data_IF_908505179750
#
_entry.id   IF_908505179750
#
_cell.length_a   1.000
_cell.length_b   1.000
_cell.length_c   1.000
_cell.angle_alpha   90.00
_cell.angle_beta   90.00
_cell.angle_gamma   90.00
#
_symmetry.space_group_name_H-M   'P 1'
#
loop_
_entity.id
_entity.type
_entity.pdbx_description
1 polymer ?
#
# COMPACT_ATOMS: atom_id res chain seq x y z
N UNK A 1 3.05 -6.76 -5.02
CA UNK A 1 3.98 -6.18 -4.45
C UNK A 1 3.06 -6.04 -3.22
N UNK A 2 3.70 -6.75 -2.08
CA UNK A 2 3.05 -6.85 -0.76
C UNK A 2 3.43 -5.12 -0.03
N UNK A 3 4.36 -4.84 -0.59
CA UNK A 3 4.86 -3.86 0.42
C UNK A 3 3.86 -2.27 0.62
N UNK A 4 2.87 -2.09 -0.10
CA UNK A 4 1.48 -1.55 0.17
C UNK A 4 0.65 -1.95 1.52
N UNK A 5 0.48 -3.80 1.24
CA UNK A 5 -0.32 -4.17 2.64
C UNK A 5 0.46 -4.09 3.43
N UNK A 6 2.02 -4.20 3.42
CA UNK A 6 2.54 -3.91 4.82
C UNK A 6 2.59 -2.64 5.29
N UNK A 7 2.45 -1.71 4.29
CA UNK A 7 2.84 -0.07 4.65
C UNK A 7 1.37 0.25 5.28
N UNK A 8 0.45 -0.11 4.77
CA UNK A 8 -1.21 0.28 5.51
C UNK A 8 -1.30 -0.89 6.96
N UNK A 9 -1.01 -2.18 7.09
CA UNK A 9 -1.22 -2.60 8.02
C UNK A 9 -0.41 -2.14 9.41
N UNK A 10 0.95 -2.18 8.75
CA UNK A 10 1.70 -1.50 9.63
C UNK A 10 2.03 -0.02 10.23
N UNK A 11 0.99 0.63 9.75
CA UNK A 11 0.56 1.96 10.22
C UNK A 11 0.06 2.20 11.68
N UNK A 12 -0.59 1.63 12.46
CA UNK A 12 -0.60 1.75 13.86
C UNK A 12 0.51 1.81 14.83
N UNK A 13 1.66 0.41 14.10
CA UNK A 13 2.63 0.48 14.52
C UNK A 13 3.75 1.69 14.29
N UNK A 14 3.55 1.96 13.00
CA UNK A 14 4.61 3.22 13.18
C UNK A 14 3.96 4.48 13.47
N UNK A 15 2.91 4.66 13.86
CA UNK A 15 2.56 5.89 14.49
C UNK A 15 2.68 5.50 16.29
N UNK A 16 3.01 4.31 16.99
CA UNK A 16 3.17 3.73 17.70
C UNK A 16 1.96 4.21 18.82
N UNK A 17 0.92 4.12 17.92
CA UNK A 17 -0.92 3.82 18.77
C UNK A 17 -0.60 2.08 19.16
N UNK A 18 0.16 1.00 18.54
CA UNK A 18 0.00 -0.42 18.95
C UNK A 18 1.59 -0.92 18.87
N UNK A 19 1.75 -2.08 19.94
CA UNK A 19 3.12 -2.34 19.42
C UNK A 19 3.33 -3.60 18.25
N UNK A 20 1.80 -4.48 18.13
CA UNK A 20 1.86 -5.38 16.50
C UNK A 20 0.72 -4.54 16.48
N UNK A 21 1.01 -4.69 14.65
CA UNK A 21 0.33 -4.93 14.00
C UNK A 21 -1.55 -5.32 14.26
N UNK A 22 -1.18 -6.57 14.74
CA UNK A 22 -2.62 -7.34 15.04
C UNK A 22 -3.56 -6.62 16.29
N UNK A 23 -2.79 -5.96 17.14
CA UNK A 23 -3.34 -5.28 18.44
C UNK A 23 -4.28 -4.23 17.90
N UNK A 24 -3.87 -3.40 16.91
CA UNK A 24 -5.03 -2.36 16.21
C UNK A 24 -6.37 -3.20 15.56
N UNK A 25 -7.39 -2.82 16.57
CA UNK A 25 -8.91 -3.07 16.37
C UNK A 25 -9.14 -2.73 15.73
N UNK A 26 -8.98 -1.55 14.35
CA UNK A 26 -9.13 -1.13 13.38
C UNK A 26 -8.95 -1.40 12.21
N UNK A 27 -7.99 -2.72 12.03
CA UNK A 27 -6.91 -3.09 10.99
C UNK A 27 -7.70 -4.32 10.85
N UNK A 28 -7.34 -4.86 9.48
CA UNK A 28 -7.64 -6.24 8.91
C UNK A 28 -6.69 -7.55 9.61
N UNK A 29 -5.08 -6.59 9.83
CA UNK A 29 -4.31 -7.18 10.93
C UNK A 29 -3.98 -8.50 11.49
N UNK A 30 -4.98 -8.04 12.56
CA UNK A 30 -5.72 -9.18 13.40
C UNK A 30 -6.11 -10.74 12.50
N UNK A 31 -7.03 -10.33 11.84
CA UNK A 31 -7.88 -11.62 10.56
C UNK A 31 -6.86 -12.30 9.93
N UNK A 32 -5.96 -11.18 9.49
CA UNK A 32 -4.23 -11.97 8.24
C UNK A 32 -3.61 -12.74 9.29
N UNK A 33 -3.50 -12.54 10.23
CA UNK A 33 -2.86 -13.05 11.06
C UNK A 33 -3.40 -14.33 12.23
N UNK A 34 -4.26 -14.60 11.51
CA UNK A 34 -4.84 -15.85 12.31
C UNK A 34 -5.96 -15.82 13.63
N UNK A 35 -6.18 -14.48 14.24
CA UNK A 35 -6.80 -14.11 15.08
C UNK A 35 -8.44 -14.11 15.01
N UNK A 36 -8.87 -15.39 14.46
CA UNK A 36 -10.31 -15.50 14.35
C UNK A 36 -11.34 -14.61 15.66
N UNK A 37 -11.47 -13.25 15.59
CA UNK A 37 -12.37 -12.55 16.77
C UNK A 37 -13.07 -11.59 15.65
N UNK A 38 -14.03 -11.55 14.41
CA UNK A 38 -15.26 -10.99 13.83
C UNK A 38 -14.22 -11.35 12.31
N UNK A 39 -15.18 -10.39 11.28
CA UNK A 39 -14.96 -10.56 10.17
C UNK A 39 -14.05 -9.59 9.79
N UNK A 40 -13.00 -9.60 8.79
CA UNK A 40 -11.90 -8.58 8.64
C UNK A 40 -12.08 -6.90 7.74
N UNK A 41 -11.94 -6.09 8.01
CA UNK A 41 -11.69 -4.84 7.32
C UNK A 41 -11.84 -4.70 6.32
N UNK A 42 -11.22 -5.75 5.59
CA UNK A 42 -11.10 -6.18 4.25
C UNK A 42 -9.85 -7.55 4.40
N UNK A 43 -10.77 -8.32 3.32
CA UNK A 43 -10.12 -9.51 3.13
C UNK A 43 -9.45 -9.37 2.08
N UNK A 44 -7.98 -10.29 2.29
CA UNK A 44 -6.71 -10.17 1.05
C UNK A 44 -6.72 -11.42 0.80
N UNK A 45 -7.54 -12.40 0.43
CA UNK A 45 -7.37 -13.36 0.39
C UNK A 45 -7.55 -13.50 -1.62
N UNK A 46 -8.14 -13.22 -2.19
CA UNK A 46 -7.76 -12.76 -3.24
C UNK A 46 -6.61 -12.39 -4.46
N UNK A 47 -6.03 -11.49 -3.67
CA UNK A 47 -4.35 -10.63 -3.97
C UNK A 47 -3.44 -12.53 -4.07
N UNK A 48 -3.25 -12.36 -5.61
CA UNK A 48 -1.92 -13.11 -5.59
C UNK A 48 -0.59 -13.27 -5.23
N UNK A 49 -0.44 -12.30 -4.52
CA UNK A 49 0.96 -11.83 -3.50
C UNK A 49 0.91 -11.76 -1.91
N UNK A 50 -0.44 -12.59 -1.74
CA UNK A 50 -0.83 -12.30 -0.37
C UNK A 50 0.81 -13.20 0.53
N UNK A 51 1.33 -12.38 1.84
CA UNK A 51 1.72 -13.87 2.32
C UNK A 51 1.47 -15.08 2.57
N UNK A 52 2.26 -15.75 2.69
CA UNK A 52 2.19 -17.55 3.72
C UNK A 52 1.99 -17.14 5.01
N UNK A 53 3.21 -16.43 5.38
CA UNK A 53 3.00 -15.79 6.97
C UNK A 53 2.78 -14.38 7.20
N UNK A 54 2.00 -14.56 7.69
CA UNK A 54 1.25 -12.85 7.98
C UNK A 54 2.05 -12.76 9.00
N UNK A 55 2.03 -13.57 10.24
CA UNK A 55 2.51 -12.91 11.21
C UNK A 55 3.82 -11.98 11.07
N UNK A 56 5.47 -13.10 10.42
CA UNK A 56 6.56 -13.10 10.14
C UNK A 56 6.42 -11.72 9.35
N UNK A 57 5.80 -11.76 8.28
CA UNK A 57 5.46 -10.20 7.57
C UNK A 57 4.76 -9.12 8.28
N UNK A 58 4.50 -8.98 8.96
CA UNK A 58 4.05 -7.80 9.83
C UNK A 58 4.56 -7.40 10.56
N UNK A 59 5.95 -7.99 10.72
CA UNK A 59 7.23 -7.83 11.72
C UNK A 59 8.34 -7.50 11.20
N UNK A 60 8.64 -7.63 10.08
CA UNK A 60 10.20 -7.27 9.37
C UNK A 60 9.40 -5.92 9.57
N UNK A 61 10.40 -5.10 9.45
CA UNK A 61 10.75 -2.94 8.90
C UNK A 61 9.91 -3.27 7.63
N UNK A 62 9.64 -1.80 7.35
CA UNK A 62 8.86 -1.70 6.15
C UNK A 62 10.67 -1.23 4.95
N UNK A 63 10.88 -2.08 4.13
CA UNK A 63 11.61 -1.05 2.59
C UNK A 63 11.65 -0.09 2.51
N UNK A 64 12.65 1.11 2.81
CA UNK A 64 13.12 2.42 3.05
C UNK A 64 12.81 2.75 1.93
N UNK A 65 13.53 1.96 1.27
CA UNK A 65 12.68 2.49 -0.67
C UNK A 65 11.35 2.50 -0.84
N UNK A 66 10.52 1.81 -0.54
CA UNK A 66 9.26 1.34 -0.66
C UNK A 66 8.23 2.62 0.21
N UNK A 67 8.72 2.21 1.28
CA UNK A 67 7.93 3.86 2.09
C UNK A 67 8.45 5.21 1.76
N UNK A 68 9.23 5.31 1.23
CA UNK A 68 9.57 6.91 0.91
C UNK A 68 8.87 6.93 -0.85
N UNK A 69 8.93 6.08 -1.58
CA UNK A 69 8.58 5.75 -2.70
C UNK A 69 6.43 6.23 -2.70
N UNK A 70 6.27 5.33 -1.74
CA UNK A 70 4.55 5.67 -1.16
C UNK A 70 4.28 6.76 -0.69
N UNK A 71 5.07 6.94 0.36
CA UNK A 71 4.52 8.47 1.21
C UNK A 71 5.15 9.74 -0.57
N UNK A 72 5.69 9.55 -1.34
CA UNK A 72 5.68 10.52 -2.21
C UNK A 72 4.63 10.49 -3.14
N UNK A 73 4.41 9.41 -3.57
CA UNK A 73 3.47 9.26 -4.51
C UNK A 73 1.48 9.26 -3.52
N UNK A 74 1.36 8.82 -2.45
CA UNK A 74 0.49 9.96 -1.94
C UNK A 74 0.44 11.09 -1.49
N UNK A 75 1.67 11.67 -1.13
CA UNK A 75 1.16 13.35 -1.79
C UNK A 75 1.29 13.98 -2.48
N UNK A 76 1.43 13.21 -3.78
CA UNK A 76 1.17 14.03 -5.13
C UNK A 76 0.01 13.52 -5.79
N UNK A 77 -0.91 12.33 -5.15
CA UNK A 77 -2.18 11.62 -5.78
C UNK A 77 -1.48 11.06 -6.37
N UNK A 78 -0.47 10.56 -6.99
CA UNK A 78 0.09 9.72 -8.18
C UNK A 78 0.21 8.62 -7.71
N UNK A 79 -0.15 7.26 -8.80
CA UNK A 79 0.22 5.85 -8.20
C UNK A 79 1.36 5.20 -8.32
N UNK A 80 1.57 4.47 -7.26
CA UNK A 80 2.88 3.59 -7.09
C UNK A 80 2.77 2.74 -8.17
N UNK A 81 3.71 2.63 -8.45
CA UNK A 81 3.90 1.40 -9.65
C UNK A 81 5.28 1.88 -11.06
N UNK A 82 5.43 0.40 -11.31
CA UNK A 82 5.85 0.55 -13.02
C UNK A 82 5.15 1.49 -13.98
N UNK A 83 6.27 1.82 -15.52
CA UNK A 83 5.26 2.76 -16.16
C UNK A 83 4.34 2.05 -16.86
N UNK A 84 4.56 0.76 -17.06
CA UNK A 84 3.82 -0.30 -17.75
C UNK A 84 1.52 -0.16 -17.11
N UNK A 85 2.12 -0.33 -15.49
CA UNK A 85 1.49 -0.22 -14.62
C UNK A 85 0.17 1.08 -14.58
N UNK A 86 0.97 1.94 -14.68
CA UNK A 86 0.62 3.22 -14.77
C UNK A 86 -0.36 3.63 -16.33
N UNK A 87 0.27 3.52 -17.05
CA UNK A 87 -0.45 3.55 -18.59
C UNK A 87 -1.90 2.79 -18.74
N UNK A 88 -2.01 1.51 -17.85
CA UNK A 88 -2.95 0.37 -18.06
C UNK A 88 -3.97 1.15 -17.07
N UNK A 89 -3.61 1.62 -16.03
CA UNK A 89 -4.69 2.38 -15.09
C UNK A 89 -5.11 3.97 -15.84
N UNK A 90 -4.14 4.48 -16.78
CA UNK A 90 -4.84 5.57 -17.77
C UNK A 90 -5.23 5.42 -18.95
N UNK A 91 -5.23 4.66 -18.84
CA UNK A 91 -6.15 3.45 -20.43
C UNK A 91 -7.51 3.43 -19.43
N UNK A 92 -7.66 2.54 -18.40
CA UNK A 92 -8.52 2.24 -17.63
C UNK A 92 -9.80 3.35 -17.40
N UNK A 93 -9.00 4.35 -16.64
CA UNK A 93 -9.66 5.80 -16.09
C UNK A 93 -9.95 6.52 -17.13
N UNK A 94 -9.40 6.91 -18.26
CA UNK A 94 -9.11 8.03 -19.79
C UNK A 94 -8.58 9.26 -18.71
N UNK A 95 -7.91 9.06 -18.07
CA UNK A 95 -7.22 10.50 -17.44
C UNK A 95 -5.32 10.39 -17.14
N UNK A 96 -5.04 11.36 -17.57
CA UNK A 96 -3.69 11.18 -17.21
C UNK A 96 -3.21 10.94 -15.59
N UNK A 97 -2.24 10.13 -15.28
CA UNK A 97 -1.85 9.91 -14.19
C UNK A 97 -0.47 10.03 -14.24
N UNK A 98 0.67 10.58 -15.07
CA UNK A 98 1.47 10.96 -15.38
C UNK A 98 2.17 12.41 -14.66
N UNK A 99 3.09 12.42 -14.50
CA UNK A 99 3.44 13.85 -14.53
C UNK A 99 3.75 14.49 -16.10
N UNK A 100 3.12 15.34 -16.61
CA UNK A 100 3.13 16.60 -17.07
C UNK A 100 4.65 17.21 -16.99
N UNK A 101 5.94 17.74 -18.07
CA UNK A 101 6.88 18.20 -17.83
C UNK A 101 6.06 19.72 -17.17
N UNK A 102 6.94 20.14 -16.02
CA UNK A 102 6.78 21.55 -15.21
C UNK A 102 7.27 22.89 -15.80
N UNK A 103 5.47 23.23 -16.43
CA UNK A 103 5.74 25.04 -17.09
C UNK A 103 4.83 24.71 -18.24
N UNK A 104 4.28 25.58 -19.23
CA UNK A 104 3.60 25.83 -20.25
C UNK A 104 3.91 24.77 -21.09
N UNK A 105 3.01 24.02 -21.97
CA UNK A 105 3.25 23.27 -22.98
C UNK A 105 3.85 24.15 -24.28
N UNK A 106 5.44 23.56 -24.31
CA UNK A 106 5.87 24.00 -25.43
C UNK A 106 5.11 23.70 -26.99
N UNK A 107 4.32 24.94 -27.23
CA UNK A 107 3.74 25.35 -28.78
C UNK A 107 4.82 24.11 -29.83
N UNK A 108 4.91 23.26 -30.45
CA UNK A 108 5.53 23.21 -31.47
C UNK A 108 5.19 23.60 -32.65
#
# INVERSE_FOLDING_TARGET
MPAAIRYVERNPVRLGLTQTAADYEWSSARSHVGGLDGAPVFTIEELPTAPADWQAFLKDADDPRWLNEIRANTRSGRPCGDAAFIAELEKQLHRPLHSHPRGRPLTV
#
